data_IF_792736046269
#
_entry.id   IF_792736046269
#
_cell.length_a   1.000
_cell.length_b   1.000
_cell.length_c   1.000
_cell.angle_alpha   90.00
_cell.angle_beta   90.00
_cell.angle_gamma   90.00
#
_symmetry.space_group_name_H-M   'P 1'
#
loop_
_entity.id
_entity.type
_entity.pdbx_description
1 polymer ?
#
# COMPACT_ATOMS: atom_id res chain seq x y z
N UNK A 1 -4.44 38.34 -37.41
CA UNK A 1 -4.45 39.24 -35.90
C UNK A 1 -3.81 39.37 -34.43
N UNK A 2 -2.90 39.65 -34.19
CA UNK A 2 -2.22 39.49 -32.76
C UNK A 2 -2.87 40.00 -31.68
N UNK A 3 -3.71 39.85 -30.78
CA UNK A 3 -4.04 40.63 -29.89
C UNK A 3 -2.91 41.53 -29.43
N UNK A 4 -2.51 42.92 -29.04
CA UNK A 4 -1.99 43.27 -28.38
C UNK A 4 -2.86 43.40 -26.55
N UNK A 5 -2.25 42.43 -25.86
CA UNK A 5 -2.72 42.73 -24.28
C UNK A 5 -2.22 43.85 -23.57
N UNK A 6 -2.59 44.26 -23.58
CA UNK A 6 -2.19 46.59 -23.05
C UNK A 6 -2.23 45.89 -21.49
N UNK A 7 -1.10 45.47 -21.68
CA UNK A 7 -0.84 45.40 -19.88
C UNK A 7 -0.76 46.75 -19.37
N UNK A 8 -1.48 47.24 -18.60
CA UNK A 8 -2.04 48.20 -17.80
C UNK A 8 -1.16 48.31 -16.62
N UNK A 9 -0.26 49.64 -15.76
CA UNK A 9 0.65 48.88 -14.92
C UNK A 9 -0.09 48.76 -13.74
N UNK A 10 -1.37 48.56 -13.26
CA UNK A 10 -2.03 47.83 -12.41
C UNK A 10 -2.24 46.51 -12.47
N UNK A 11 -2.19 45.76 -13.61
CA UNK A 11 -2.23 44.65 -13.69
C UNK A 11 -0.71 43.67 -13.91
N UNK A 12 0.37 44.22 -14.19
CA UNK A 12 1.88 43.98 -13.88
C UNK A 12 2.03 44.08 -12.85
N UNK A 13 1.95 45.14 -11.71
CA UNK A 13 2.02 44.54 -10.51
C UNK A 13 1.06 43.51 -9.49
N UNK A 14 0.28 43.58 -9.86
CA UNK A 14 -0.75 42.67 -9.29
C UNK A 14 0.11 41.03 -9.58
N UNK A 15 0.39 40.59 -11.17
CA UNK A 15 0.99 39.60 -11.56
C UNK A 15 2.28 39.60 -10.80
N UNK A 16 3.12 40.37 -10.71
CA UNK A 16 3.90 40.85 -10.15
C UNK A 16 4.28 40.49 -8.67
N UNK A 17 3.28 40.62 -7.87
CA UNK A 17 3.00 40.28 -6.92
C UNK A 17 2.65 38.82 -6.61
N UNK A 18 1.59 38.39 -7.45
CA UNK A 18 1.22 37.00 -7.14
C UNK A 18 2.29 36.06 -7.57
N UNK A 19 3.04 36.56 -8.39
CA UNK A 19 4.23 35.94 -8.87
C UNK A 19 5.33 35.64 -7.96
N UNK A 20 5.59 37.15 -6.74
CA UNK A 20 7.01 37.37 -6.02
C UNK A 20 5.95 36.01 -4.55
N UNK A 21 4.82 35.96 -4.29
CA UNK A 21 4.00 35.06 -3.38
C UNK A 21 4.68 34.07 -3.87
N UNK A 22 4.07 33.31 -4.71
CA UNK A 22 4.16 31.99 -5.15
C UNK A 22 6.33 31.55 -5.18
N UNK A 23 6.69 32.56 -5.18
CA UNK A 23 8.52 32.34 -5.31
C UNK A 23 8.30 32.53 -3.67
N UNK A 24 8.28 33.05 -2.65
CA UNK A 24 8.43 32.86 -1.26
C UNK A 24 7.84 31.86 -0.81
N UNK A 25 6.69 31.32 -1.27
CA UNK A 25 6.08 29.91 -0.79
C UNK A 25 7.18 28.80 -1.16
N UNK A 26 7.40 28.66 -2.39
CA UNK A 26 8.20 28.20 -2.89
C UNK A 26 9.84 27.72 -2.13
N UNK A 27 10.10 29.03 -2.11
CA UNK A 27 11.48 28.67 -1.44
C UNK A 27 11.38 28.58 0.43
N UNK A 28 10.52 29.16 1.22
CA UNK A 28 9.91 29.05 2.21
C UNK A 28 9.82 27.59 2.31
N UNK A 29 8.99 26.43 1.34
CA UNK A 29 8.56 25.17 1.47
C UNK A 29 10.18 24.36 1.45
N UNK A 30 10.56 25.06 0.54
CA UNK A 30 12.66 23.93 0.23
C UNK A 30 13.43 24.65 1.61
N UNK A 31 13.32 25.74 1.85
CA UNK A 31 14.09 26.03 3.31
C UNK A 31 13.96 25.02 4.60
N UNK A 32 12.65 25.23 4.36
CA UNK A 32 12.12 24.02 5.44
C UNK A 32 11.79 22.34 5.08
N UNK A 33 13.20 22.26 4.22
CA UNK A 33 13.80 20.58 3.92
C UNK A 33 12.26 20.02 2.93
N UNK A 34 11.39 20.56 2.41
CA UNK A 34 10.47 20.47 1.00
C UNK A 34 10.94 19.77 -0.33
N UNK A 35 12.78 20.19 -0.32
CA UNK A 35 13.20 19.68 -1.57
C UNK A 35 14.33 18.13 -1.22
N UNK A 36 14.35 18.15 -0.01
CA UNK A 36 15.16 16.74 0.65
C UNK A 36 14.31 15.58 0.98
N UNK A 37 14.46 14.80 0.07
CA UNK A 37 13.73 13.60 0.17
C UNK A 37 15.07 12.34 0.59
N UNK A 38 14.44 12.38 1.87
CA UNK A 38 15.51 11.44 2.60
C UNK A 38 14.81 9.97 2.38
N UNK A 39 15.42 8.78 1.57
CA UNK A 39 14.29 7.08 1.13
C UNK A 39 14.39 7.31 2.69
N UNK A 40 13.10 6.98 3.40
CA UNK A 40 13.65 5.92 4.55
C UNK A 40 13.97 4.55 4.07
N UNK A 41 14.95 3.62 4.61
CA UNK A 41 15.22 2.65 4.61
C UNK A 41 13.97 2.08 4.75
N UNK A 42 13.54 1.11 3.62
CA UNK A 42 12.67 -0.10 3.30
C UNK A 42 13.01 -0.78 4.65
N UNK A 43 11.89 -0.96 5.11
CA UNK A 43 11.48 -1.81 6.29
C UNK A 43 11.68 -3.23 5.82
N UNK A 44 12.46 -4.19 6.58
CA UNK A 44 12.70 -5.15 6.31
C UNK A 44 10.87 -6.21 7.14
N UNK A 45 10.67 -7.20 5.68
CA UNK A 45 9.31 -7.34 6.07
C UNK A 45 9.40 -8.50 6.94
N UNK A 46 10.47 -8.78 7.26
CA UNK A 46 10.57 -10.39 8.05
C UNK A 46 10.47 -9.85 9.86
N UNK A 47 10.43 -8.30 10.16
CA UNK A 47 10.44 -8.15 11.37
C UNK A 47 9.03 -7.78 11.76
N UNK A 48 8.99 -8.11 12.85
CA UNK A 48 7.81 -7.69 13.63
C UNK A 48 7.02 -5.97 13.33
N UNK A 49 6.24 -5.94 12.77
CA UNK A 49 5.37 -4.51 12.66
C UNK A 49 4.50 -4.33 13.99
N UNK A 50 5.10 -2.97 14.42
CA UNK A 50 3.70 -2.31 15.93
C UNK A 50 2.40 -2.29 15.20
N UNK A 51 1.93 -2.71 15.73
CA UNK A 51 0.41 -2.75 15.30
C UNK A 51 -0.56 -1.64 16.06
N UNK A 52 -0.79 -0.87 15.34
CA UNK A 52 -1.34 0.71 15.84
C UNK A 52 -2.70 0.38 16.19
N UNK A 53 -3.43 0.51 17.05
CA UNK A 53 -4.51 0.98 17.49
C UNK A 53 -5.42 1.35 16.60
N UNK A 54 -6.03 0.65 15.71
CA UNK A 54 -7.29 0.92 14.92
C UNK A 54 -8.24 1.53 15.37
N UNK A 55 -8.49 2.96 14.95
CA UNK A 55 -10.41 3.28 15.58
C UNK A 55 -11.19 2.94 14.05
N UNK A 56 -11.18 2.02 14.18
CA UNK A 56 -12.36 1.11 12.65
C UNK A 56 -12.55 0.50 12.29
N UNK A 57 -12.92 -0.36 11.24
CA UNK A 57 -12.76 -2.16 10.51
C UNK A 57 -11.62 -1.32 9.05
N UNK A 58 -11.90 -0.32 8.75
CA UNK A 58 -10.84 0.07 7.67
C UNK A 58 -9.61 0.13 8.07
N UNK A 59 -8.89 0.76 8.71
CA UNK A 59 -7.58 0.75 9.61
C UNK A 59 -7.25 -1.03 10.29
N UNK A 60 -7.99 -1.63 10.34
CA UNK A 60 -7.71 -3.06 10.69
C UNK A 60 -7.24 -3.50 9.49
N UNK A 61 -8.33 -3.45 8.16
CA UNK A 61 -8.17 -4.30 7.06
C UNK A 61 -6.78 -3.66 6.12
N UNK A 62 -6.29 -2.10 6.67
CA UNK A 62 -5.05 -2.02 6.26
C UNK A 62 -3.80 -2.33 6.97
N UNK A 63 -4.32 -2.59 8.38
CA UNK A 63 -3.05 -3.33 8.92
C UNK A 63 -2.82 -5.00 8.44
N UNK A 64 -3.76 -5.43 8.17
CA UNK A 64 -4.14 -6.67 7.95
C UNK A 64 -3.24 -7.26 6.92
N UNK A 65 -3.74 -6.42 5.73
CA UNK A 65 -3.12 -6.70 3.88
C UNK A 65 -1.49 -6.38 4.47
N UNK A 66 -1.23 -4.64 5.19
CA UNK A 66 -0.13 -4.71 5.25
C UNK A 66 0.99 -5.64 5.84
N UNK A 67 0.60 -6.26 7.15
CA UNK A 67 1.22 -7.43 7.53
C UNK A 67 1.34 -9.07 6.58
N UNK A 68 0.12 -9.20 5.92
CA UNK A 68 -0.08 -10.07 4.91
C UNK A 68 1.10 -9.97 3.96
N UNK A 69 1.25 -8.86 3.32
CA UNK A 69 2.14 -8.79 2.64
C UNK A 69 3.35 -8.71 2.94
N UNK A 70 3.82 -8.65 4.16
CA UNK A 70 5.39 -8.44 4.72
C UNK A 70 5.86 -9.75 5.23
N UNK A 71 4.86 -10.84 5.43
CA UNK A 71 4.79 -11.97 5.63
C UNK A 71 5.10 -12.83 4.23
N UNK A 72 4.72 -12.37 3.00
CA UNK A 72 4.81 -12.72 1.93
C UNK A 72 5.92 -12.26 1.40
N UNK A 73 6.61 -11.27 1.61
CA UNK A 73 7.67 -10.94 1.27
C UNK A 73 8.75 -11.32 2.06
N UNK A 74 8.70 -11.67 3.06
CA UNK A 74 9.35 -11.67 4.09
C UNK A 74 9.71 -13.53 3.44
N UNK A 75 9.09 -14.24 3.12
CA UNK A 75 9.22 -15.44 2.26
C UNK A 75 9.90 -15.89 1.32
N UNK A 76 9.53 -14.79 0.22
CA UNK A 76 9.92 -14.95 -1.25
C UNK A 76 11.28 -14.35 -1.09
N UNK A 77 11.73 -13.77 -0.46
CA UNK A 77 12.66 -12.88 0.37
C UNK A 77 13.38 -11.78 -0.69
N UNK A 78 12.22 -10.72 -0.38
CA UNK A 78 12.07 -9.69 -1.47
C UNK A 78 11.29 -8.47 -0.17
N UNK A 79 11.52 -7.20 -0.91
CA UNK A 79 10.89 -6.13 -0.52
C UNK A 79 9.45 -5.94 -0.46
N UNK A 80 8.83 -5.67 0.88
CA UNK A 80 7.63 -5.94 0.47
C UNK A 80 6.83 -4.30 -0.78
N UNK A 81 7.77 -3.37 -1.01
CA UNK A 81 7.51 -2.56 -2.28
C UNK A 81 7.27 -3.08 -3.29
N UNK A 82 8.54 -4.05 -3.75
CA UNK A 82 8.24 -4.53 -4.81
C UNK A 82 7.19 -5.23 -5.33
N UNK A 83 7.12 -6.36 -3.77
CA UNK A 83 6.22 -7.39 -3.86
C UNK A 83 4.38 -6.78 -4.63
N UNK A 84 4.41 -5.28 -3.29
CA UNK A 84 3.69 -4.29 -3.63
C UNK A 84 2.79 -4.24 -5.40
N UNK A 85 4.22 -3.69 -5.74
CA UNK A 85 3.93 -3.20 -6.95
C UNK A 85 3.88 -4.01 -7.60
N UNK A 86 5.01 -5.12 -7.70
CA UNK A 86 4.16 -6.97 -8.78
C UNK A 86 2.93 -7.42 -8.81
N UNK A 87 2.32 -7.13 -7.52
CA UNK A 87 0.72 -7.75 -7.83
C UNK A 87 -0.40 -6.90 -8.32
N UNK A 88 0.00 -5.55 -8.36
CA UNK A 88 -0.65 -4.75 -9.00
C UNK A 88 -1.38 -4.90 -10.26
N UNK A 89 -0.78 -5.86 -11.10
CA UNK A 89 -0.90 -6.20 -12.38
C UNK A 89 -0.96 -7.35 -12.80
N UNK A 90 -1.63 -8.52 -13.02
CA UNK A 90 -1.20 -10.33 -13.55
C UNK A 90 0.19 -10.12 -14.08
N UNK A 91 0.55 -9.22 -15.41
CA UNK A 91 1.58 -9.70 -16.38
C UNK A 91 2.22 -8.56 -15.30
N UNK A 92 2.50 -7.86 -14.60
CA UNK A 92 3.87 -7.55 -13.90
C UNK A 92 4.03 -8.73 -13.02
N UNK A 93 3.48 -8.68 -12.33
CA UNK A 93 3.46 -9.82 -11.45
C UNK A 93 3.87 -11.01 -12.37
N UNK A 94 3.48 -11.72 -13.28
CA UNK A 94 4.82 -13.06 -13.87
C UNK A 94 6.09 -12.47 -14.47
N UNK A 95 5.94 -11.26 -14.76
CA UNK A 95 6.93 -10.98 -15.23
C UNK A 95 7.92 -10.89 -14.38
N UNK A 96 7.91 -10.37 -12.78
CA UNK A 96 8.29 -10.03 -11.70
C UNK A 96 8.55 -11.64 -11.16
N UNK A 97 7.90 -12.60 -10.85
CA UNK A 97 8.20 -14.18 -10.69
C UNK A 97 9.37 -14.64 -11.94
N UNK A 98 9.45 -14.48 -13.22
CA UNK A 98 10.21 -14.69 -13.71
C UNK A 98 11.65 -14.26 -13.82
N UNK A 99 11.61 -12.82 -13.22
CA UNK A 99 13.26 -12.28 -12.98
C UNK A 99 13.53 -12.30 -12.01
N UNK A 100 12.46 -12.90 -10.91
CA UNK A 100 13.43 -13.38 -9.46
C UNK A 100 13.75 -14.71 -9.43
N UNK A 101 12.77 -15.29 -10.37
CA UNK A 101 12.81 -17.13 -10.37
C UNK A 101 12.52 -17.89 -9.43
N UNK A 102 11.26 -17.28 -9.51
CA UNK A 102 10.19 -17.35 -8.31
C UNK A 102 9.32 -18.46 -9.01
N UNK A 103 9.03 -19.67 -9.04
CA UNK A 103 7.98 -20.26 -9.55
C UNK A 103 6.06 -20.22 -9.09
N UNK A 104 5.48 -20.66 -9.41
CA UNK A 104 3.82 -19.92 -9.16
C UNK A 104 3.24 -20.70 -7.74
N UNK A 105 3.67 -21.62 -7.50
CA UNK A 105 3.50 -23.08 -6.61
C UNK A 105 4.14 -21.40 -5.19
N UNK A 106 5.88 -21.34 -5.56
CA UNK A 106 6.02 -20.85 -3.87
C UNK A 106 5.62 -19.09 -4.11
N UNK A 107 5.24 -18.60 -4.94
CA UNK A 107 4.84 -17.62 -4.77
C UNK A 107 2.94 -17.37 -3.94
N UNK A 108 2.17 -18.79 -4.30
CA UNK A 108 0.90 -19.37 -3.91
C UNK A 108 1.35 -19.12 -2.59
N UNK A 109 2.20 -20.26 -1.83
CA UNK A 109 2.64 -20.89 -0.75
C UNK A 109 3.03 -19.30 0.04
N UNK A 110 4.26 -18.40 -0.21
CA UNK A 110 4.42 -17.29 0.31
C UNK A 110 2.94 -15.99 0.43
N UNK A 111 2.20 -16.70 -0.04
CA UNK A 111 0.94 -15.14 -0.20
C UNK A 111 -0.28 -15.60 0.73
N UNK A 112 -0.03 -17.25 1.05
CA UNK A 112 -0.96 -17.81 1.77
C UNK A 112 -0.04 -17.94 3.08
N UNK A 113 0.91 -18.16 3.58
CA UNK A 113 1.83 -18.00 4.73
C UNK A 113 1.91 -16.36 5.11
N UNK A 114 2.29 -15.38 4.17
CA UNK A 114 1.44 -13.74 4.36
C UNK A 114 0.29 -14.16 5.32
N UNK A 115 -0.93 -13.99 4.81
CA UNK A 115 -2.52 -14.27 5.32
C UNK A 115 -2.67 -14.95 6.55
N UNK A 116 -1.90 -16.21 6.55
CA UNK A 116 -1.38 -16.81 8.35
C UNK A 116 -0.78 -15.91 9.29
N UNK A 117 0.52 -14.93 8.77
CA UNK A 117 0.89 -14.42 9.75
C UNK A 117 0.03 -13.14 9.82
N UNK A 118 -0.79 -12.31 8.88
CA UNK A 118 -1.84 -11.91 9.42
C UNK A 118 -2.86 -11.88 10.48
N UNK A 119 -3.19 -12.88 10.22
CA UNK A 119 -4.20 -13.11 11.03
C UNK A 119 -3.76 -13.64 12.84
N UNK A 120 -2.22 -14.10 12.80
CA UNK A 120 -1.52 -14.47 13.95
C UNK A 120 -1.25 -12.63 14.82
N UNK A 121 -1.25 -11.85 13.89
CA UNK A 121 -0.98 -10.57 14.45
C UNK A 121 -2.15 -9.72 15.07
N UNK A 122 -3.27 -10.38 13.92
CA UNK A 122 -4.39 -9.38 14.46
C UNK A 122 -4.75 -10.00 15.71
N UNK A 123 -4.79 -11.05 16.01
CA UNK A 123 -4.66 -12.08 17.06
C UNK A 123 -4.05 -11.30 18.34
N UNK A 124 -2.91 -11.34 18.26
CA UNK A 124 -1.67 -10.64 19.11
C UNK A 124 -2.09 -9.32 19.14
N UNK A 125 -2.70 -8.83 18.45
CA UNK A 125 -3.09 -7.08 18.76
C UNK A 125 -4.68 -7.19 19.31
N UNK A 126 -5.28 -8.07 19.31
CA UNK A 126 -6.67 -8.31 20.09
C UNK A 126 -7.58 -7.42 19.11
N UNK A 127 -7.15 -7.35 17.99
CA UNK A 127 -8.02 -6.70 16.98
C UNK A 127 -9.28 -7.92 16.34
N UNK A 128 -9.19 -9.00 16.93
CA UNK A 128 -10.02 -9.99 16.84
C UNK A 128 -9.99 -11.18 17.38
N UNK A 129 -10.69 -11.37 17.83
CA UNK A 129 -10.97 -12.49 19.38
C UNK A 129 -10.37 -13.84 18.65
N UNK A 130 -10.38 -14.83 19.60
CA UNK A 130 -9.94 -16.05 19.68
C UNK A 130 -11.12 -17.32 18.78
N UNK A 131 -12.44 -16.51 18.67
CA UNK A 131 -13.28 -17.65 17.49
C UNK A 131 -13.15 -17.28 16.36
N UNK A 132 -12.83 -16.05 16.13
CA UNK A 132 -12.53 -15.53 14.98
C UNK A 132 -11.29 -15.83 14.32
N UNK A 133 -9.98 -16.00 14.91
CA UNK A 133 -8.85 -16.55 14.80
C UNK A 133 -9.11 -17.62 14.43
N UNK A 134 -9.37 -18.51 15.17
CA UNK A 134 -10.10 -20.23 14.56
C UNK A 134 -10.72 -20.22 13.18
N UNK A 135 -11.98 -19.00 13.49
CA UNK A 135 -12.46 -19.80 12.20
C UNK A 135 -11.92 -19.86 10.56
N UNK A 136 -10.86 -18.19 10.83
CA UNK A 136 -9.81 -17.84 9.59
C UNK A 136 -8.96 -18.72 9.47
N UNK A 137 -8.60 -19.36 10.72
CA UNK A 137 -7.44 -20.48 10.21
C UNK A 137 -8.07 -22.04 9.46
N UNK A 138 -8.93 -22.20 10.08
CA UNK A 138 -9.86 -23.06 8.98
C UNK A 138 -10.15 -22.83 7.65
N UNK A 139 -10.55 -21.60 7.28
CA UNK A 139 -10.88 -20.65 6.13
C UNK A 139 -9.37 -20.85 4.66
N UNK A 140 -8.73 -20.42 5.34
CA UNK A 140 -7.52 -19.34 4.77
C UNK A 140 -6.22 -20.70 4.10
N UNK A 141 -6.24 -21.81 4.48
CA UNK A 141 -5.41 -22.68 3.55
C UNK A 141 -6.43 -23.52 3.18
N UNK A 142 -7.59 -23.17 2.57
CA UNK A 142 -8.60 -24.05 1.40
C UNK A 142 -8.66 -22.63 0.53
N UNK A 143 -8.49 -21.31 0.75
CA UNK A 143 -8.73 -20.42 -0.34
C UNK A 143 -7.76 -20.43 -1.48
N UNK A 144 -7.70 -20.60 -2.79
CA UNK A 144 -6.86 -20.33 -4.00
C UNK A 144 -6.37 -18.93 -3.56
N UNK A 145 -5.28 -18.98 -3.81
CA UNK A 145 -4.34 -17.64 -3.46
C UNK A 145 -4.79 -17.00 -5.07
N UNK A 146 -4.97 -16.88 -6.09
CA UNK A 146 -5.29 -16.44 -7.70
C UNK A 146 -6.66 -15.35 -7.04
N UNK A 147 -7.50 -16.38 -6.33
CA UNK A 147 -9.10 -15.56 -6.48
C UNK A 147 -9.20 -14.35 -5.37
N UNK A 148 -7.48 -14.39 -4.43
CA UNK A 148 -7.45 -13.05 -3.74
C UNK A 148 -6.93 -12.74 -4.20
N UNK A 149 -5.95 -12.22 -5.54
CA UNK A 149 -5.17 -11.12 -6.12
C UNK A 149 -5.85 -10.78 -7.30
N UNK A 150 -7.21 -11.50 -7.30
CA UNK A 150 -8.07 -11.04 -7.95
C UNK A 150 -9.25 -9.90 -7.33
N UNK A 151 -9.45 -10.44 -6.26
CA UNK A 151 -10.20 -9.59 -5.74
C UNK A 151 -9.30 -8.50 -4.63
N UNK A 152 -8.21 -8.41 -5.13
CA UNK A 152 -7.35 -7.34 -4.50
C UNK A 152 -6.89 -6.54 -5.38
N UNK A 153 -6.75 -6.91 -7.04
CA UNK A 153 -6.69 -6.18 -7.93
C UNK A 153 -8.09 -5.70 -8.56
N UNK A 154 -9.12 -6.04 -8.95
CA UNK A 154 -10.26 -5.81 -9.16
C UNK A 154 -10.64 -4.48 -8.20
N UNK A 155 -10.69 -4.46 -7.39
CA UNK A 155 -11.21 -3.38 -6.35
C UNK A 155 -12.42 -3.77 -5.71
N UNK A 156 -13.29 -4.53 -6.34
CA UNK A 156 -14.28 -4.93 -5.59
C UNK A 156 -14.90 -5.52 -4.66
N UNK A 157 -14.59 -4.71 -3.79
CA UNK A 157 -14.93 -5.33 -2.49
C UNK A 157 -16.50 -5.30 -1.78
N UNK A 158 -17.55 -5.80 -3.21
CA UNK A 158 -18.96 -6.15 -2.89
C UNK A 158 -19.04 -7.43 -2.43
N UNK A 159 -18.14 -8.36 -2.02
CA UNK A 159 -18.33 -9.53 -1.79
C UNK A 159 -18.10 -9.21 0.02
N UNK A 160 -17.27 -8.69 0.35
CA UNK A 160 -17.86 -7.90 2.11
C UNK A 160 -18.89 -7.36 2.67
N UNK A 161 -19.76 -6.97 1.72
CA UNK A 161 -21.16 -6.86 2.08
C UNK A 161 -22.13 -8.07 2.50
N UNK A 162 -21.42 -9.16 1.82
CA UNK A 162 -22.48 -10.48 1.56
C UNK A 162 -21.98 -11.40 3.08
N UNK A 163 -21.08 -11.08 3.26
CA UNK A 163 -20.49 -11.64 5.06
C UNK A 163 -20.87 -10.96 6.46
N UNK A 164 -21.26 -9.80 6.06
CA UNK A 164 -21.45 -8.64 6.93
C UNK A 164 -23.04 -8.24 7.12
N UNK A 165 -23.76 -8.46 5.82
CA UNK A 165 -25.28 -8.76 5.20
C UNK A 165 -26.10 -9.52 6.04
#
# INVERSE_FOLDING_TARGET
MIGRIDAQPRSLVLVGSVAAAALVLILAYVAMGGGRYDPLRVANPCDPREWRSPQGSQEVAEQVTLSALDGAACDLGVSREELALAIANEDDFAAFLGERGIDQGRAEAALRRGMERAIDDAARAGAINGFEEFALRQVVPRLPAGRLLQAVRDGDLNWLGALVG
#
